data_IF_682457603329
#
_entry.id   IF_682457603329
#
_cell.length_a   1.000
_cell.length_b   1.000
_cell.length_c   1.000
_cell.angle_alpha   90.00
_cell.angle_beta   90.00
_cell.angle_gamma   90.00
#
_symmetry.space_group_name_H-M   'P 1'
#
loop_
_entity.id
_entity.type
_entity.pdbx_description
1 polymer ?
#
# COMPACT_ATOMS: atom_id res chain seq x y z
N UNK A 1 29.01 6.22 7.05
CA UNK A 1 28.03 6.71 6.39
C UNK A 1 27.22 6.54 5.15
N UNK A 2 26.14 5.81 4.85
CA UNK A 2 26.13 5.55 3.42
C UNK A 2 25.27 7.20 3.46
N UNK A 3 25.71 7.55 2.00
CA UNK A 3 24.67 8.41 1.41
C UNK A 3 23.69 8.69 1.29
N UNK A 4 23.02 10.34 1.42
CA UNK A 4 21.72 10.14 1.30
C UNK A 4 21.08 9.86 0.08
N UNK A 5 20.02 9.00 -0.32
CA UNK A 5 19.67 8.30 -1.81
C UNK A 5 20.25 9.57 -2.86
N UNK A 6 21.09 8.95 -3.58
CA UNK A 6 21.74 9.29 -5.00
C UNK A 6 20.51 9.32 -6.02
N UNK A 7 19.24 9.87 -5.54
CA UNK A 7 18.04 10.12 -6.91
C UNK A 7 18.20 11.46 -6.94
N UNK A 8 18.38 11.91 -8.51
CA UNK A 8 18.46 12.92 -8.31
C UNK A 8 16.97 13.58 -8.69
N UNK A 9 16.63 15.00 -8.22
CA UNK A 9 15.59 15.70 -7.95
C UNK A 9 14.82 15.48 -9.52
N UNK A 10 13.07 15.21 -9.31
CA UNK A 10 12.64 15.00 -10.18
C UNK A 10 12.46 13.41 -10.45
N UNK A 11 13.39 12.07 -9.96
CA UNK A 11 12.59 11.02 -9.93
C UNK A 11 11.81 10.41 -9.29
N UNK A 12 10.76 10.07 -9.78
CA UNK A 12 9.80 9.41 -8.54
C UNK A 12 9.60 8.09 -9.21
N UNK A 13 8.36 7.67 -8.06
CA UNK A 13 8.68 5.94 -8.04
C UNK A 13 6.80 5.90 -8.55
N UNK A 14 7.09 5.00 -9.93
CA UNK A 14 5.93 4.95 -10.95
C UNK A 14 6.48 3.85 -11.84
N UNK A 15 5.97 2.51 -10.84
CA UNK A 15 6.51 0.94 -11.31
C UNK A 15 5.09 1.43 -12.54
N UNK A 16 5.42 0.10 -13.44
CA UNK A 16 4.11 -0.06 -14.24
C UNK A 16 4.04 -1.15 -13.56
N UNK A 17 3.11 -1.70 -14.53
CA UNK A 17 1.94 -3.16 -13.86
C UNK A 17 3.10 -4.24 -13.37
N UNK A 18 3.82 -4.02 -14.64
CA UNK A 18 5.03 -5.84 -14.71
C UNK A 18 5.59 -5.75 -13.44
N UNK A 19 5.90 -4.18 -13.21
CA UNK A 19 7.38 -4.58 -12.44
C UNK A 19 6.87 -4.52 -10.76
N UNK A 20 5.03 -3.87 -10.95
CA UNK A 20 5.08 -3.97 -9.71
C UNK A 20 4.59 -5.77 -9.29
N UNK A 21 4.29 -5.75 -10.05
CA UNK A 21 4.00 -7.72 -9.80
C UNK A 21 5.43 -8.58 -9.65
N UNK A 22 5.59 -8.21 -11.26
CA UNK A 22 7.17 -9.45 -11.59
C UNK A 22 8.03 -8.88 -10.61
N UNK A 23 8.33 -7.69 -10.51
CA UNK A 23 9.68 -7.00 -9.43
C UNK A 23 9.47 -6.75 -7.84
N UNK A 24 8.51 -6.33 -7.94
CA UNK A 24 8.31 -5.95 -6.64
C UNK A 24 7.87 -6.60 -5.53
N UNK A 25 6.25 -7.28 -5.98
CA UNK A 25 5.66 -8.55 -5.43
C UNK A 25 6.57 -9.35 -5.25
N UNK A 26 6.68 -10.14 -6.39
CA UNK A 26 7.39 -11.07 -6.32
C UNK A 26 8.78 -11.18 -5.48
N UNK A 27 9.42 -10.38 -5.74
CA UNK A 27 10.63 -10.66 -4.66
C UNK A 27 10.52 -9.89 -3.29
N UNK A 28 9.48 -9.16 -2.93
CA UNK A 28 8.81 -9.60 -1.45
C UNK A 28 8.62 -10.80 -0.47
N UNK A 29 7.87 -11.53 -1.70
CA UNK A 29 7.17 -12.56 -1.46
C UNK A 29 8.47 -13.83 -1.40
N UNK A 30 9.13 -13.99 -2.70
CA UNK A 30 9.88 -15.08 -3.05
C UNK A 30 11.29 -14.39 -3.58
N UNK A 31 11.37 -13.15 -3.98
CA UNK A 31 12.72 -13.24 -4.47
C UNK A 31 14.03 -13.09 -3.32
N UNK A 32 14.78 -12.43 -3.91
CA UNK A 32 15.89 -12.06 -3.17
C UNK A 32 15.62 -10.96 -2.58
N UNK A 33 16.28 -10.27 -1.56
CA UNK A 33 16.62 -8.75 -1.15
C UNK A 33 16.46 -8.27 -1.98
N UNK A 34 15.75 -6.87 -1.88
CA UNK A 34 15.98 -5.61 -2.67
C UNK A 34 17.26 -4.95 -2.87
N UNK A 35 17.43 -4.53 -4.11
CA UNK A 35 18.92 -3.33 -4.39
C UNK A 35 18.35 -2.57 -3.32
N UNK A 36 19.75 -2.46 -2.51
CA UNK A 36 19.76 -0.92 -1.66
C UNK A 36 18.67 0.07 -2.29
N UNK A 37 18.95 0.77 -3.58
CA UNK A 37 18.21 1.71 -3.77
C UNK A 37 16.51 1.46 -4.31
N UNK A 38 15.97 0.43 -3.95
CA UNK A 38 14.71 -0.19 -3.76
C UNK A 38 13.85 -0.84 -2.64
N UNK A 39 15.05 -0.77 -1.41
CA UNK A 39 15.01 -0.89 -0.47
C UNK A 39 14.06 0.29 0.25
N UNK A 40 13.21 -0.28 1.48
CA UNK A 40 12.21 0.92 1.72
C UNK A 40 11.54 2.28 0.57
N UNK A 41 11.24 1.47 -0.31
CA UNK A 41 10.36 2.20 -1.42
C UNK A 41 8.87 2.05 -1.35
N UNK A 42 8.99 0.52 -1.00
CA UNK A 42 7.30 0.70 -0.95
C UNK A 42 7.09 0.21 1.09
N UNK A 43 6.16 0.85 1.32
CA UNK A 43 6.25 0.51 3.27
C UNK A 43 5.34 -1.02 3.51
N UNK A 44 5.55 -1.30 4.23
CA UNK A 44 4.82 -2.18 5.00
C UNK A 44 3.75 -1.58 5.57
N UNK A 45 2.33 -1.26 5.20
CA UNK A 45 0.86 -0.71 6.05
C UNK A 45 -0.10 -2.39 6.03
N UNK A 46 -0.48 -1.95 7.83
CA UNK A 46 -1.96 -3.21 8.03
C UNK A 46 -2.85 -2.78 7.51
N UNK A 47 -3.52 -2.67 6.05
CA UNK A 47 -4.35 -2.02 5.53
C UNK A 47 -5.95 -2.31 6.33
N UNK A 48 -5.39 -3.75 7.05
CA UNK A 48 -7.04 -4.33 7.98
C UNK A 48 -7.23 -3.83 9.62
N UNK A 49 -5.92 -2.93 9.77
CA UNK A 49 -5.80 -1.78 11.24
C UNK A 49 -6.99 -1.73 11.56
N UNK A 50 -7.32 -0.25 12.30
CA UNK A 50 -8.10 0.49 12.99
C UNK A 50 -7.23 2.17 12.19
N UNK A 51 -6.94 1.91 11.34
CA UNK A 51 -6.40 2.94 10.70
C UNK A 51 -7.28 3.35 9.63
N UNK A 52 -8.28 4.57 9.36
CA UNK A 52 -9.08 5.02 8.41
C UNK A 52 -7.93 5.10 7.11
N UNK A 53 -8.94 5.08 6.13
CA UNK A 53 -8.17 5.59 4.88
C UNK A 53 -7.07 6.92 4.34
N UNK A 54 -8.04 7.65 5.01
CA UNK A 54 -7.73 8.75 4.94
C UNK A 54 -6.26 9.26 5.88
N UNK A 55 -5.68 8.50 6.70
CA UNK A 55 -5.05 8.76 7.99
C UNK A 55 -3.67 7.73 7.39
N UNK A 56 -3.75 6.97 6.58
CA UNK A 56 -3.27 5.58 5.70
C UNK A 56 -2.70 6.72 4.76
N UNK A 57 -3.53 7.84 3.98
CA UNK A 57 -2.89 8.88 3.11
C UNK A 57 -2.33 9.59 3.97
N UNK A 58 -2.41 10.26 4.79
CA UNK A 58 -1.69 11.34 5.52
C UNK A 58 -0.51 11.18 6.24
N UNK A 59 -0.35 10.03 6.78
CA UNK A 59 0.65 9.43 7.32
C UNK A 59 1.57 8.68 6.26
N UNK A 60 1.63 8.75 5.39
CA UNK A 60 2.49 7.88 4.25
C UNK A 60 2.99 8.65 2.92
N UNK A 61 2.86 10.14 3.29
CA UNK A 61 3.19 10.89 2.32
C UNK A 61 2.77 11.12 0.43
N UNK A 62 1.42 10.92 1.42
CA UNK A 62 0.37 11.33 -0.07
C UNK A 62 -0.21 12.81 0.03
N UNK A 63 0.77 13.69 0.86
CA UNK A 63 0.48 14.55 0.66
C UNK A 63 1.82 15.44 -0.83
N UNK A 64 2.47 14.61 -0.50
CA UNK A 64 3.76 14.80 -1.61
C UNK A 64 3.82 14.04 -3.00
N UNK A 65 2.40 13.68 -3.14
CA UNK A 65 2.33 12.94 -4.30
C UNK A 65 1.75 14.07 -5.53
N UNK A 66 1.96 14.19 -6.49
CA UNK A 66 1.26 14.46 -7.65
C UNK A 66 -0.22 14.25 -7.13
N UNK A 67 -1.11 15.09 -8.72
CA UNK A 67 -2.67 14.54 -8.80
C UNK A 67 -2.71 13.26 -9.81
N UNK A 68 -1.51 13.05 -10.18
CA UNK A 68 -1.54 11.55 -11.04
C UNK A 68 -0.61 10.73 -10.67
N UNK A 69 -0.26 10.44 -9.24
CA UNK A 69 0.47 9.63 -8.58
C UNK A 69 -0.48 8.89 -7.35
N UNK A 70 0.01 7.55 -7.32
CA UNK A 70 -0.66 6.76 -6.28
C UNK A 70 0.28 6.26 -5.38
N UNK A 71 -0.37 6.24 -4.06
CA UNK A 71 0.18 5.60 -3.16
C UNK A 71 0.50 4.13 -2.80
N UNK A 72 1.57 3.25 -2.86
CA UNK A 72 2.07 2.14 -2.88
C UNK A 72 2.69 1.89 -1.57
N UNK A 73 2.02 0.54 -1.57
CA UNK A 73 2.40 -0.41 -0.18
C UNK A 73 2.12 -2.04 -0.33
N UNK A 74 2.73 -2.63 0.63
CA UNK A 74 2.33 -3.95 0.89
C UNK A 74 1.96 -3.95 2.16
N UNK A 75 0.70 -5.16 1.97
CA UNK A 75 -0.29 -5.03 3.20
C UNK A 75 -0.37 -6.98 3.08
N UNK A 76 -0.41 -7.66 4.34
CA UNK A 76 -0.89 -8.57 4.27
C UNK A 76 -2.13 -9.13 3.72
N UNK A 77 -2.63 -10.14 3.47
CA UNK A 77 -3.73 -10.49 2.98
C UNK A 77 -4.70 -11.14 3.64
N UNK A 78 -5.96 -10.25 4.00
CA UNK A 78 -6.86 -10.93 5.12
C UNK A 78 -7.62 -11.86 4.32
N UNK A 79 -8.14 -13.09 4.66
CA UNK A 79 -9.40 -13.34 3.67
C UNK A 79 -10.35 -13.04 4.57
N UNK A 80 -11.43 -13.10 3.41
CA UNK A 80 -13.10 -12.75 4.14
C UNK A 80 -13.91 -13.69 5.00
N UNK A 81 -13.08 -14.64 4.82
CA UNK A 81 -13.82 -16.03 5.59
C UNK A 81 -12.87 -17.08 6.11
N UNK A 82 -12.88 -17.19 8.03
CA UNK A 82 -12.27 -17.95 8.47
C UNK A 82 -12.45 -19.78 8.26
N UNK A 83 -13.84 -19.79 7.33
CA UNK A 83 -14.20 -21.32 6.65
C UNK A 83 -13.26 -20.97 5.12
N UNK A 84 -12.01 -21.54 5.28
CA UNK A 84 -10.94 -21.73 4.60
C UNK A 84 -11.35 -22.40 3.29
N UNK A 85 -12.66 -21.98 2.51
CA UNK A 85 -13.00 -22.49 0.95
C UNK A 85 -13.09 -21.37 -0.41
N UNK A 86 -13.01 -19.84 0.23
CA UNK A 86 -12.70 -18.72 -0.54
C UNK A 86 -11.62 -18.20 -0.86
N UNK A 87 -11.87 -17.81 -2.55
CA UNK A 87 -10.79 -16.84 -2.89
C UNK A 87 -10.82 -14.89 -2.56
N UNK A 88 -12.26 -14.92 -2.09
CA UNK A 88 -12.65 -13.63 -1.46
C UNK A 88 -11.61 -12.91 -0.17
N UNK A 89 -10.69 -11.99 -0.66
CA UNK A 89 -10.22 -11.41 0.48
C UNK A 89 -10.95 -10.03 0.89
N UNK A 90 -10.90 -9.55 2.57
CA UNK A 90 -11.77 -8.85 2.87
C UNK A 90 -11.26 -7.36 2.59
N UNK A 91 -12.21 -6.25 2.10
CA UNK A 91 -12.14 -5.11 1.63
C UNK A 91 -12.63 -4.25 2.25
N UNK A 92 -13.20 -4.84 3.55
CA UNK A 92 -13.73 -3.77 4.16
C UNK A 92 -12.45 -2.67 4.68
N UNK A 93 -12.73 -1.28 4.68
CA UNK A 93 -12.35 -0.28 4.91
C UNK A 93 -13.54 -0.23 5.57
N UNK A 94 -13.61 0.37 6.89
CA UNK A 94 -15.26 0.47 7.40
C UNK A 94 -15.39 2.37 7.02
N UNK A 95 -14.97 2.93 5.84
CA UNK A 95 -15.30 3.70 5.23
C UNK A 95 -16.89 3.93 4.67
N UNK A 96 -17.84 2.84 4.44
CA UNK A 96 -19.05 2.89 4.06
C UNK A 96 -20.08 2.86 5.39
N UNK A 97 -19.62 2.48 6.47
CA UNK A 97 -20.23 2.21 7.58
C UNK A 97 -20.30 3.51 8.72
N UNK A 98 -19.82 4.45 7.88
CA UNK A 98 -20.13 6.14 7.99
C UNK A 98 -21.36 6.66 7.37
N UNK A 99 -21.44 6.30 6.45
CA UNK A 99 -22.35 7.06 5.38
C UNK A 99 -23.54 6.39 5.49
N UNK A 100 -24.13 5.50 6.25
CA UNK A 100 -25.34 4.82 6.54
C UNK A 100 -26.32 4.68 8.35
N UNK A 101 -25.88 5.57 9.14
CA UNK A 101 -26.42 5.65 10.13
C UNK A 101 -26.53 7.07 10.85
N UNK A 102 -27.23 7.80 9.70
CA UNK A 102 -27.73 9.06 10.02
C UNK A 102 -28.44 9.72 8.86
N UNK A 103 -29.67 8.37 8.62
CA UNK A 103 -30.97 9.99 8.79
C UNK A 103 -32.32 8.77 8.79
N UNK A 104 -33.28 9.67 9.56
CA UNK A 104 -34.53 9.35 9.80
C UNK A 104 -34.88 8.05 10.96
N UNK A 105 -35.81 8.66 12.44
CA UNK A 105 -36.47 9.67 12.61
C UNK A 105 -36.56 10.15 13.95
#
# INVERSE_FOLDING_TARGET
>A
MAPANDIPVGYKFHPRDEESVGYYLHNKVRGPPFRFRDENVIPDINLYGSMEARDIWNNNRGQDLGDDEDLYFFTKLKPASTKGTGSRVARNYRVWDLAWTEQRE
#
